data_IF_961950439957
#
_entry.id   IF_961950439957
#
_cell.length_a   1.000
_cell.length_b   1.000
_cell.length_c   1.000
_cell.angle_alpha   90.00
_cell.angle_beta   90.00
_cell.angle_gamma   90.00
#
_symmetry.space_group_name_H-M   'P 1'
#
loop_
_entity.id
_entity.type
_entity.pdbx_description
1 polymer ?
#
# COMPACT_ATOMS: atom_id res chain seq x y z
N UNK A 1 20.25 14.41 4.13
CA UNK A 1 19.19 14.07 5.10
C UNK A 1 18.01 13.33 3.82
N UNK A 2 17.40 12.29 4.94
CA UNK A 2 16.22 11.56 4.21
C UNK A 2 15.75 11.07 5.42
N UNK A 3 14.16 11.39 5.31
CA UNK A 3 13.22 11.63 6.06
C UNK A 3 11.79 11.13 5.55
N UNK A 4 11.69 9.49 6.79
CA UNK A 4 10.62 8.50 6.41
C UNK A 4 11.46 7.22 6.13
N UNK A 5 11.25 6.53 7.23
CA UNK A 5 12.28 5.74 7.46
C UNK A 5 11.27 4.26 6.56
N UNK A 6 10.20 4.28 5.39
CA UNK A 6 9.55 3.03 4.47
C UNK A 6 10.70 2.95 3.95
N UNK A 7 9.94 2.00 2.46
CA UNK A 7 10.89 1.39 1.74
C UNK A 7 11.67 2.51 0.72
N UNK A 8 10.69 3.41 0.98
CA UNK A 8 11.59 4.66 -0.28
C UNK A 8 12.65 5.20 0.04
N UNK A 9 12.13 5.88 1.51
CA UNK A 9 13.69 6.25 2.63
C UNK A 9 14.92 5.25 2.39
N UNK A 10 14.15 4.26 2.80
CA UNK A 10 15.49 3.14 3.26
C UNK A 10 15.90 2.75 1.82
N UNK A 11 15.36 2.84 0.57
CA UNK A 11 15.83 2.40 -0.54
C UNK A 11 16.83 4.08 -1.23
N UNK A 12 16.57 4.88 -0.83
CA UNK A 12 17.33 5.80 -1.02
C UNK A 12 18.46 6.17 -0.32
N UNK A 13 18.56 5.52 1.18
CA UNK A 13 19.77 5.20 1.89
C UNK A 13 20.24 4.76 1.63
N UNK A 14 19.97 3.83 0.88
CA UNK A 14 21.01 2.16 0.29
C UNK A 14 21.87 2.90 -0.26
N UNK A 15 21.37 3.38 -1.52
CA UNK A 15 21.71 4.30 -2.42
C UNK A 15 22.69 4.85 -2.71
N UNK A 16 22.78 6.26 -1.92
CA UNK A 16 22.89 7.32 -1.30
C UNK A 16 24.69 6.94 -0.52
N UNK A 17 24.56 5.75 0.34
CA UNK A 17 25.31 5.49 1.10
C UNK A 17 26.24 4.39 0.20
N UNK A 18 25.67 4.01 -0.92
CA UNK A 18 26.63 2.75 -2.12
C UNK A 18 27.25 3.58 -2.70
N UNK A 19 26.71 4.78 -3.09
CA UNK A 19 27.88 6.01 -3.67
C UNK A 19 29.08 6.51 -2.98
N UNK A 20 28.65 6.28 -1.63
CA UNK A 20 29.97 7.09 -0.52
C UNK A 20 29.32 8.63 -0.22
N UNK A 21 27.82 8.92 -0.16
CA UNK A 21 27.47 9.89 0.69
C UNK A 21 27.09 9.46 2.22
N UNK A 22 27.72 10.44 2.92
CA UNK A 22 27.34 10.64 4.22
C UNK A 22 25.31 10.29 4.51
N UNK A 23 24.71 9.45 5.16
CA UNK A 23 23.75 9.48 5.23
C UNK A 23 22.66 9.54 6.99
N UNK A 24 21.75 10.38 6.67
CA UNK A 24 20.94 10.33 8.06
C UNK A 24 19.62 10.15 7.40
N UNK A 25 18.85 8.97 7.98
CA UNK A 25 17.51 7.87 7.68
C UNK A 25 16.97 8.92 9.26
N UNK A 26 15.80 9.84 9.12
CA UNK A 26 15.35 9.81 10.43
C UNK A 26 13.28 9.62 10.05
N UNK A 27 12.96 8.87 10.91
CA UNK A 27 12.01 7.96 11.23
C UNK A 27 11.19 8.35 12.51
N UNK A 28 9.63 9.16 12.11
CA UNK A 28 8.70 9.16 13.12
C UNK A 28 8.70 8.55 14.47
N UNK A 29 8.76 7.19 14.18
CA UNK A 29 8.58 6.34 15.24
C UNK A 29 9.87 5.07 15.31
N UNK A 30 9.55 4.08 16.49
CA UNK A 30 10.86 2.91 15.99
C UNK A 30 11.05 2.59 14.91
N UNK A 31 12.59 2.57 14.35
CA UNK A 31 12.64 2.01 13.34
C UNK A 31 12.45 0.57 13.06
N UNK A 32 11.56 0.09 12.04
CA UNK A 32 11.22 -0.89 11.61
C UNK A 32 10.53 -2.11 12.61
N UNK A 33 9.98 -1.17 13.93
CA UNK A 33 8.91 -1.52 14.84
C UNK A 33 7.95 -0.88 14.38
N UNK A 34 7.51 0.47 14.26
CA UNK A 34 6.78 1.41 14.01
C UNK A 34 6.31 1.62 12.96
N UNK A 35 4.66 1.67 12.10
CA UNK A 35 4.33 2.69 11.70
C UNK A 35 4.43 3.18 9.94
N UNK A 36 5.19 2.31 9.52
CA UNK A 36 5.38 2.52 7.73
C UNK A 36 3.82 1.42 7.13
N UNK A 37 3.49 2.41 6.09
CA UNK A 37 2.70 1.40 4.97
C UNK A 37 3.41 0.02 4.42
N UNK A 38 4.58 0.22 3.92
CA UNK A 38 5.77 -0.80 3.62
C UNK A 38 5.41 -1.69 4.41
N UNK A 39 5.22 -2.09 5.76
CA UNK A 39 5.13 -3.21 6.82
C UNK A 39 3.87 -3.56 6.70
N UNK A 40 2.78 -3.37 6.32
CA UNK A 40 1.04 -3.85 5.92
C UNK A 40 1.00 -4.27 4.53
N UNK A 41 2.41 -4.36 3.46
CA UNK A 41 2.43 -4.57 2.21
C UNK A 41 1.96 -6.25 2.46
N UNK A 42 0.78 -6.83 1.95
CA UNK A 42 -0.05 -7.99 1.69
C UNK A 42 0.79 -8.47 0.87
N UNK A 43 0.10 -8.60 -0.93
CA UNK A 43 1.24 -8.95 -1.70
C UNK A 43 2.41 -7.87 -2.21
N UNK A 44 2.96 -8.82 -3.29
CA UNK A 44 4.60 -7.90 -3.59
C UNK A 44 4.30 -7.11 -4.71
N UNK A 45 5.32 -7.00 -5.50
CA UNK A 45 5.57 -5.78 -6.56
C UNK A 45 4.80 -6.25 -7.76
N UNK A 46 3.99 -5.07 -8.29
CA UNK A 46 3.85 -5.39 -9.99
C UNK A 46 4.54 -5.09 -10.61
N UNK A 47 5.22 -6.13 -11.56
CA UNK A 47 6.35 -6.19 -12.54
C UNK A 47 6.28 -7.06 -13.73
N UNK A 48 6.16 -6.94 -15.09
CA UNK A 48 6.09 -7.31 -16.13
C UNK A 48 7.81 -8.56 -16.40
N UNK A 49 8.03 -9.55 -16.14
CA UNK A 49 8.87 -10.38 -15.94
C UNK A 49 9.20 -11.16 -17.17
N UNK A 50 8.33 -11.78 -18.04
CA UNK A 50 8.22 -12.84 -18.58
C UNK A 50 7.33 -12.62 -19.97
N UNK A 51 7.85 -13.21 -21.15
CA UNK A 51 6.82 -13.20 -22.09
C UNK A 51 5.15 -13.72 -22.04
N UNK A 52 4.36 -13.79 -22.17
CA UNK A 52 4.56 -12.61 -23.34
C UNK A 52 4.12 -11.28 -22.92
N UNK A 53 4.32 -11.45 -21.78
CA UNK A 53 3.77 -9.63 -20.94
C UNK A 53 5.10 -8.90 -21.56
N UNK A 54 4.92 -7.66 -21.01
CA UNK A 54 5.80 -6.48 -21.31
C UNK A 54 5.95 -5.36 -20.85
N UNK A 55 7.03 -4.49 -20.48
CA UNK A 55 6.89 -3.36 -19.75
C UNK A 55 5.74 -2.56 -20.68
N UNK A 56 5.98 -2.54 -21.75
CA UNK A 56 4.90 -1.97 -22.79
C UNK A 56 3.58 -2.11 -22.43
N UNK A 57 3.49 -3.20 -22.55
CA UNK A 57 1.91 -3.91 -22.27
C UNK A 57 1.48 -3.21 -20.69
N UNK A 58 2.70 -3.38 -19.68
CA UNK A 58 2.42 -3.04 -18.30
C UNK A 58 1.76 -1.73 -18.45
N UNK A 59 2.91 -0.56 -19.26
CA UNK A 59 2.58 1.04 -19.06
C UNK A 59 1.22 1.04 -19.89
N UNK A 60 0.55 0.34 -21.17
CA UNK A 60 -0.74 0.36 -21.87
C UNK A 60 -1.24 0.55 -20.84
N UNK A 61 -1.53 -0.68 -19.92
CA UNK A 61 -2.62 -1.24 -18.76
C UNK A 61 -2.59 -0.08 -18.08
N UNK A 62 -1.42 0.40 -17.29
CA UNK A 62 -1.74 1.00 -15.89
C UNK A 62 -1.86 2.52 -16.50
N UNK A 63 -1.69 3.31 -17.96
CA UNK A 63 -2.43 4.48 -19.05
C UNK A 63 -3.97 4.30 -19.00
N UNK A 64 -4.31 3.49 -19.13
CA UNK A 64 -5.80 3.12 -19.68
C UNK A 64 -6.23 2.52 -17.73
N UNK A 65 -5.60 2.81 -16.96
CA UNK A 65 -6.40 2.32 -15.49
C UNK A 65 -6.45 3.16 -15.09
N UNK A 66 -5.59 4.82 -15.25
CA UNK A 66 -5.49 6.23 -14.96
C UNK A 66 -6.36 6.93 -15.64
N UNK A 67 -7.13 6.14 -17.10
CA UNK A 67 -7.96 6.73 -17.40
C UNK A 67 -6.93 8.06 -18.68
N UNK A 68 -5.52 8.09 -18.82
CA UNK A 68 -5.27 8.28 -19.57
C UNK A 68 -4.52 9.94 -19.11
N UNK A 69 -4.69 10.33 -17.60
CA UNK A 69 -4.77 11.22 -17.00
C UNK A 69 -3.30 11.18 -16.27
N UNK A 70 -2.84 10.18 -16.31
CA UNK A 70 -1.59 10.09 -16.01
C UNK A 70 -0.08 11.23 -16.57
N UNK A 71 0.78 11.10 -15.79
CA UNK A 71 1.97 11.10 -16.29
C UNK A 71 2.79 10.09 -17.35
N UNK A 72 2.02 9.72 -18.08
CA UNK A 72 3.00 9.10 -19.29
C UNK A 72 4.91 8.90 -19.20
N UNK A 73 5.33 9.42 -19.03
CA UNK A 73 6.84 9.60 -18.98
C UNK A 73 7.04 8.90 -17.64
N UNK A 74 6.80 9.52 -16.42
CA UNK A 74 7.00 8.71 -14.90
C UNK A 74 6.64 7.25 -15.18
N UNK A 75 5.51 7.06 -15.60
CA UNK A 75 4.98 5.57 -15.70
C UNK A 75 5.78 5.26 -16.60
N UNK A 76 6.42 5.54 -17.55
CA UNK A 76 7.57 4.40 -18.68
C UNK A 76 8.29 4.30 -17.67
N UNK A 77 9.10 5.36 -17.12
CA UNK A 77 10.08 5.25 -15.84
C UNK A 77 9.95 4.43 -14.85
N UNK A 78 9.15 4.94 -14.28
CA UNK A 78 8.72 4.10 -13.12
C UNK A 78 8.55 2.21 -13.12
N UNK A 79 8.22 1.93 -14.53
CA UNK A 79 7.40 0.58 -14.42
C UNK A 79 9.28 -0.17 -15.34
N UNK A 80 9.63 0.83 -16.04
CA UNK A 80 10.83 0.01 -16.27
C UNK A 80 11.86 -0.48 -15.57
N UNK A 81 11.55 0.01 -14.22
CA UNK A 81 12.56 -0.32 -13.08
C UNK A 81 12.34 -1.34 -12.40
N UNK A 82 10.71 -1.51 -12.59
CA UNK A 82 10.24 -3.24 -11.89
C UNK A 82 11.14 -4.51 -11.64
N UNK A 83 11.10 -5.04 -13.09
CA UNK A 83 12.25 -5.99 -12.73
C UNK A 83 12.96 -6.27 -11.48
N UNK A 84 14.17 -5.41 -11.85
CA UNK A 84 15.33 -4.96 -11.16
C UNK A 84 14.91 -4.77 -9.79
N UNK A 85 13.58 -4.11 -9.58
CA UNK A 85 13.29 -3.67 -8.39
C UNK A 85 13.15 -5.40 -7.44
N UNK A 86 12.72 -6.45 -8.05
CA UNK A 86 12.09 -7.50 -7.54
C UNK A 86 13.37 -8.59 -7.48
N UNK A 87 13.93 -8.39 -8.56
CA UNK A 87 15.23 -9.08 -8.07
C UNK A 87 16.35 -8.05 -6.92
N UNK A 88 16.68 -7.37 -6.84
CA UNK A 88 17.09 -6.35 -5.67
C UNK A 88 16.69 -7.03 -4.68
N UNK A 89 15.21 -6.95 -4.54
CA UNK A 89 14.40 -7.51 -3.17
C UNK A 89 14.84 -8.85 -2.94
N UNK A 90 14.76 -10.09 -4.28
CA UNK A 90 14.41 -11.46 -3.96
C UNK A 90 16.77 -11.48 -3.73
N UNK A 91 17.46 -10.62 -3.54
CA UNK A 91 18.67 -10.64 -3.49
C UNK A 91 19.11 -9.85 -1.75
N UNK A 92 18.67 -9.39 -1.65
CA UNK A 92 18.04 -9.20 0.14
C UNK A 92 17.46 -9.67 0.71
N UNK A 93 16.82 -11.01 0.34
CA UNK A 93 16.18 -12.02 0.54
C UNK A 93 14.68 -11.84 1.25
N UNK A 94 13.81 -10.88 0.47
CA UNK A 94 12.68 -11.35 0.56
C UNK A 94 12.42 -12.82 0.14
N UNK A 95 11.62 -13.58 0.54
CA UNK A 95 11.17 -14.63 0.54
C UNK A 95 9.93 -14.47 -0.63
N UNK A 96 10.53 -14.45 -1.96
CA UNK A 96 9.31 -14.69 -2.80
C UNK A 96 9.33 -15.67 -3.57
N UNK A 97 7.77 -16.35 -3.87
CA UNK A 97 7.84 -17.29 -4.33
C UNK A 97 8.32 -17.89 -5.88
N UNK A 98 8.64 -18.79 -5.54
CA UNK A 98 9.41 -19.53 -7.54
C UNK A 98 8.55 -20.50 -7.91
N UNK A 99 7.96 -20.45 -8.96
CA UNK A 99 7.95 -22.03 -9.59
C UNK A 99 8.54 -22.24 -11.19
N UNK A 100 9.09 -23.66 -11.14
CA UNK A 100 9.63 -23.72 -12.22
C UNK A 100 11.16 -22.67 -12.71
N UNK A 101 11.78 -22.67 -11.62
CA UNK A 101 12.59 -21.20 -11.90
C UNK A 101 12.75 -19.56 -11.77
N UNK A 102 10.86 -19.81 -12.34
CA UNK A 102 10.62 -18.10 -12.22
C UNK A 102 9.76 -17.67 -10.93
N UNK A 103 9.87 -16.63 -10.94
CA UNK A 103 8.86 -15.56 -9.88
C UNK A 103 7.51 -15.71 -10.51
N UNK A 104 6.26 -16.66 -8.83
CA UNK A 104 5.45 -16.90 -9.54
C UNK A 104 4.66 -15.69 -9.37
N UNK A 105 3.89 -15.04 -10.45
CA UNK A 105 2.75 -14.17 -10.34
C UNK A 105 1.01 -14.40 -10.51
N UNK A 106 0.76 -13.86 -9.21
CA UNK A 106 -0.59 -13.65 -9.60
C UNK A 106 -1.49 -12.65 -10.77
N UNK A 107 -2.56 -12.91 -10.68
CA UNK A 107 -3.55 -12.16 -12.38
C UNK A 107 -4.51 -11.15 -10.79
N UNK A 108 -4.72 -9.82 -11.31
CA UNK A 108 -5.50 -8.96 -10.86
C UNK A 108 -6.14 -7.87 -11.84
N UNK A 109 -7.30 -7.97 -11.25
CA UNK A 109 -8.45 -7.01 -11.97
C UNK A 109 -7.91 -5.61 -12.82
N UNK A 110 -7.91 -5.86 -14.36
CA UNK A 110 -7.42 -4.38 -15.21
C UNK A 110 -5.93 -4.72 -15.97
N UNK A 111 -5.69 -5.93 -15.17
CA UNK A 111 -4.60 -6.68 -15.54
C UNK A 111 -4.54 -7.54 -16.76
N UNK A 112 -3.65 -7.14 -18.09
CA UNK A 112 -3.94 -8.28 -18.93
C UNK A 112 -3.00 -9.11 -18.91
N UNK A 113 -2.03 -9.67 -18.26
CA UNK A 113 -0.93 -10.45 -17.51
C UNK A 113 -1.01 -10.61 -16.43
N UNK A 114 -0.57 -11.53 -15.32
CA UNK A 114 -0.50 -11.56 -14.21
C UNK A 114 1.11 -11.03 -13.65
N UNK A 115 0.93 -10.10 -12.63
CA UNK A 115 2.64 -9.32 -12.34
C UNK A 115 2.27 -8.89 -11.09
N UNK A 116 1.67 -9.81 -10.87
CA UNK A 116 1.97 -9.56 -8.66
C UNK A 116 2.72 -10.45 -8.17
N UNK A 117 3.94 -10.20 -8.12
CA UNK A 117 4.90 -10.73 -7.55
C UNK A 117 4.59 -11.51 -6.04
N UNK A 118 4.47 -12.32 -5.45
CA UNK A 118 4.20 -12.70 -4.46
C UNK A 118 5.23 -13.88 -3.23
N UNK A 119 4.97 -13.30 -2.53
CA UNK A 119 5.38 -14.60 -1.32
C UNK A 119 4.59 -15.70 -1.69
N UNK A 120 5.13 -16.50 -0.72
CA UNK A 120 4.76 -18.12 -0.18
C UNK A 120 3.17 -17.85 0.32
N UNK A 121 2.52 -18.58 0.01
CA UNK A 121 0.63 -18.51 0.62
C UNK A 121 0.90 -18.32 1.69
N UNK A 122 -0.21 -17.62 2.62
CA UNK A 122 0.18 -17.16 3.89
C UNK A 122 1.47 -16.29 4.63
N UNK A 123 2.10 -15.67 3.38
CA UNK A 123 3.24 -14.91 3.71
C UNK A 123 2.81 -13.71 3.37
N UNK A 124 2.43 -12.59 4.33
CA UNK A 124 2.78 -11.44 4.13
C UNK A 124 3.85 -10.68 3.38
N UNK A 125 3.97 -10.04 2.73
CA UNK A 125 5.40 -9.65 2.09
C UNK A 125 6.08 -8.25 3.06
N UNK A 126 5.39 -7.41 3.45
CA UNK A 126 5.86 -6.59 4.60
C UNK A 126 6.55 -6.85 5.64
N UNK A 127 6.20 -7.90 6.66
CA UNK A 127 7.17 -8.34 7.61
C UNK A 127 8.77 -8.50 6.85
N UNK A 128 8.37 -9.10 5.59
CA UNK A 128 9.47 -9.99 4.98
C UNK A 128 10.45 -8.88 4.21
N UNK A 129 9.89 -7.63 3.73
CA UNK A 129 10.44 -6.39 3.37
C UNK A 129 10.97 -5.65 4.66
N UNK A 130 10.55 -5.35 5.96
CA UNK A 130 10.72 -5.25 6.71
C UNK A 130 12.08 -6.12 7.53
N UNK A 131 12.35 -7.13 7.21
CA UNK A 131 13.76 -8.13 7.68
C UNK A 131 14.58 -7.99 6.81
N UNK A 132 14.51 -7.21 5.43
CA UNK A 132 15.31 -7.79 4.08
C UNK A 132 16.23 -6.23 4.32
N UNK A 133 15.39 -5.52 4.71
CA UNK A 133 15.59 -3.77 4.32
C UNK A 133 16.68 -3.10 5.90
N UNK A 134 15.68 -3.81 6.68
CA UNK A 134 17.25 -3.54 7.98
C UNK A 134 18.20 -4.26 8.06
N UNK A 135 17.93 -5.35 7.47
CA UNK A 135 19.82 -6.14 7.47
C UNK A 135 20.47 -4.89 6.46
N UNK A 136 20.30 -4.75 5.47
CA UNK A 136 20.46 -3.72 4.48
C UNK A 136 20.94 -2.26 5.49
N UNK A 137 20.43 -2.00 5.89
CA UNK A 137 20.39 -0.72 6.67
C UNK A 137 22.07 -0.89 7.76
N UNK A 138 21.68 -2.03 8.14
CA UNK A 138 22.56 -2.75 9.73
C UNK A 138 24.04 -2.57 8.79
N UNK A 139 23.85 -3.76 7.38
CA UNK A 139 24.86 -4.05 7.03
C UNK A 139 25.80 -2.61 6.28
N UNK A 140 25.48 -2.05 6.04
CA UNK A 140 25.85 -0.62 5.52
C UNK A 140 26.24 0.89 6.40
N UNK A 141 25.57 0.13 7.67
CA UNK A 141 25.69 0.88 9.51
C UNK A 141 25.04 2.73 8.83
N UNK A 142 24.33 2.28 7.88
CA UNK A 142 23.09 3.67 7.71
C UNK A 142 23.05 4.46 9.23
N UNK A 143 23.16 6.05 9.50
CA UNK A 143 23.01 6.28 10.87
C UNK A 143 21.28 6.30 10.96
N UNK A 144 20.83 6.02 11.49
CA UNK A 144 18.92 6.05 11.63
C UNK A 144 18.40 7.12 13.44
N UNK A 145 17.67 7.97 12.79
CA UNK A 145 17.42 8.71 13.77
C UNK A 145 16.02 8.03 14.00
N UNK A 146 16.34 7.69 15.63
CA UNK A 146 14.39 7.27 15.70
C UNK A 146 13.79 7.72 16.41
N UNK A 147 12.34 7.68 16.47
CA UNK A 147 11.09 8.32 17.45
C UNK A 147 11.60 10.06 17.11
N UNK A 148 11.89 10.45 15.80
CA UNK A 148 11.86 12.04 15.78
C UNK A 148 11.18 12.33 14.46
N UNK A 149 10.43 12.99 14.76
CA UNK A 149 9.45 13.72 13.89
C UNK A 149 9.52 14.82 13.39
N UNK A 150 9.49 15.16 12.15
CA UNK A 150 10.39 15.92 11.95
C UNK A 150 9.14 16.93 11.10
N UNK A 151 9.24 18.15 11.99
CA UNK A 151 7.90 19.09 11.79
C UNK A 151 7.58 20.46 10.73
N UNK A 152 9.41 20.81 10.03
CA UNK A 152 9.50 21.71 8.75
C UNK A 152 11.15 21.15 8.11
N UNK A 153 10.66 22.00 6.85
CA UNK A 153 12.36 21.91 6.01
C UNK A 153 12.37 23.19 6.29
N UNK A 154 14.22 23.34 6.58
CA UNK A 154 14.48 24.57 6.41
C UNK A 154 15.23 25.54 5.40
N UNK A 155 14.71 26.25 4.66
CA UNK A 155 14.74 26.75 3.60
C UNK A 155 15.80 28.17 3.93
N UNK A 156 16.66 28.64 2.87
CA UNK A 156 17.99 29.76 2.59
C UNK A 156 17.91 29.89 1.42
N UNK A 157 17.81 30.97 0.91
CA UNK A 157 17.54 31.88 -0.32
C UNK A 157 16.83 30.77 -1.48
N UNK A 158 15.28 30.39 -1.18
CA UNK A 158 14.96 29.22 -1.80
C UNK A 158 14.99 27.80 -1.81
N UNK A 159 16.20 27.73 -1.04
CA UNK A 159 16.90 25.96 -1.26
C UNK A 159 16.97 25.17 0.14
N UNK A 160 16.52 24.17 0.14
CA UNK A 160 16.52 23.59 1.12
C UNK A 160 17.83 23.20 2.10
N UNK A 161 18.16 23.63 2.98
CA UNK A 161 19.47 23.52 3.74
C UNK A 161 19.63 22.65 5.00
N UNK A 162 18.27 21.86 5.06
CA UNK A 162 18.20 21.17 6.33
C UNK A 162 16.85 21.06 6.62
N UNK A 163 16.58 20.08 7.80
CA UNK A 163 15.05 20.04 8.75
C UNK A 163 15.04 20.05 10.25
N UNK A 164 14.13 20.58 10.61
CA UNK A 164 13.78 21.22 11.91
C UNK A 164 12.87 19.48 12.51
N UNK A 165 12.96 19.48 13.76
CA UNK A 165 12.24 18.08 14.33
C UNK A 165 12.00 18.05 15.90
N UNK A 166 11.20 16.94 16.45
CA UNK A 166 11.13 16.81 17.90
C UNK A 166 11.86 15.42 17.80
N UNK A 167 12.24 15.59 19.16
CA UNK A 167 12.86 13.98 19.44
C UNK A 167 11.44 13.73 20.31
N UNK A 168 10.57 12.70 20.08
CA UNK A 168 9.34 12.71 20.82
C UNK A 168 9.44 11.84 22.26
N UNK A 169 10.77 11.15 22.22
CA UNK A 169 10.84 10.49 23.88
C UNK A 169 11.84 11.36 24.70
N UNK A 170 12.39 12.41 24.26
CA UNK A 170 12.86 13.38 25.00
C UNK A 170 12.40 14.87 25.09
N UNK A 171 11.53 14.91 24.33
CA UNK A 171 10.85 16.10 23.86
C UNK A 171 11.64 17.20 23.25
N UNK A 172 13.44 17.07 23.09
CA UNK A 172 14.10 18.09 22.89
C UNK A 172 14.08 18.52 21.28
N UNK A 173 14.31 19.51 21.10
CA UNK A 173 14.61 20.34 19.15
C UNK A 173 15.68 19.68 18.51
N UNK A 174 15.57 19.03 17.73
CA UNK A 174 16.66 18.29 16.49
C UNK A 174 16.56 19.41 15.33
N UNK A 175 17.94 19.84 14.85
CA UNK A 175 17.90 20.28 13.86
C UNK A 175 19.11 20.13 12.63
N UNK A 176 18.59 19.30 11.90
CA UNK A 176 19.69 18.63 10.99
C UNK A 176 20.46 20.05 9.51
N UNK A 177 21.73 20.00 9.76
CA UNK A 177 21.72 20.63 8.47
C UNK A 177 22.25 19.62 7.34
N UNK A 178 22.17 20.00 6.34
CA UNK A 178 21.96 19.12 5.12
C UNK A 178 22.01 19.62 3.83
N UNK A 179 22.93 18.76 3.06
CA UNK A 179 23.52 19.69 1.63
C UNK A 179 21.86 18.88 0.73
N UNK A 180 21.68 17.88 1.02
CA UNK A 180 20.28 17.33 0.36
C UNK A 180 19.57 16.87 1.52
N UNK A 181 18.24 16.90 1.00
CA UNK A 181 17.07 16.49 1.70
C UNK A 181 16.44 15.72 0.54
N UNK A 182 16.24 13.90 1.22
CA UNK A 182 15.34 13.29 0.42
C UNK A 182 14.26 13.38 1.07
N UNK A 183 12.60 13.75 0.84
CA UNK A 183 11.40 13.56 1.26
C UNK A 183 10.72 12.31 1.09
N UNK A 184 10.73 11.23 2.40
CA UNK A 184 10.18 10.18 2.00
C UNK A 184 8.90 10.07 2.82
N UNK A 185 8.01 10.68 3.41
CA UNK A 185 7.45 10.19 4.67
C UNK A 185 6.05 9.90 4.61
N UNK A 186 5.79 9.13 3.33
CA UNK A 186 4.93 8.20 2.88
C UNK A 186 3.80 9.40 2.26
N UNK A 187 2.58 8.86 2.95
CA UNK A 187 1.19 9.38 2.29
C UNK A 187 0.40 10.42 3.45
N UNK A 188 -0.84 10.58 3.40
CA UNK A 188 -2.27 11.37 4.32
C UNK A 188 -2.73 10.69 4.07
N UNK A 189 -3.19 9.32 4.66
CA UNK A 189 -4.66 8.18 4.25
C UNK A 189 -4.94 8.11 5.62
N UNK A 190 -4.27 8.69 7.22
CA UNK A 190 -4.40 8.77 8.24
C UNK A 190 -5.47 9.93 8.62
N UNK A 191 -5.54 10.82 7.91
CA UNK A 191 -5.88 11.78 7.71
C UNK A 191 -7.66 11.79 7.56
N UNK A 192 -7.89 10.45 6.81
CA UNK A 192 -9.38 10.22 6.63
C UNK A 192 -10.10 9.42 8.16
N UNK A 193 -11.30 9.51 8.28
CA UNK A 193 -12.07 8.59 9.22
C UNK A 193 -12.67 7.53 9.21
N UNK A 194 -12.21 7.04 7.90
CA UNK A 194 -12.41 5.35 7.17
C UNK A 194 -11.44 5.43 6.98
N UNK A 195 -10.03 5.01 6.93
CA UNK A 195 -8.68 4.39 6.39
C UNK A 195 -8.42 2.97 6.79
N UNK A 196 -7.72 2.45 5.54
CA UNK A 196 -6.90 0.96 5.65
C UNK A 196 -5.77 1.20 5.47
N UNK A 197 -5.67 2.16 5.90
CA UNK A 197 -3.30 2.75 5.94
C UNK A 197 -3.36 2.74 7.24
N UNK A 198 -1.76 3.08 7.83
CA UNK A 198 -1.45 3.05 8.70
C UNK A 198 -1.68 4.51 9.50
N UNK A 199 -2.33 4.58 10.39
CA UNK A 199 -2.65 5.94 10.87
C UNK A 199 -1.51 6.67 11.43
N UNK A 200 -0.55 6.74 11.69
CA UNK A 200 0.81 7.08 11.32
C UNK A 200 0.76 8.07 9.80
N UNK A 201 -0.09 7.85 8.85
CA UNK A 201 0.26 8.81 7.54
C UNK A 201 -0.41 9.38 7.85
N UNK A 202 -0.13 10.98 8.10
CA UNK A 202 -0.56 12.18 8.73
C UNK A 202 -0.34 13.34 7.74
N UNK A 203 0.17 12.68 6.73
CA UNK A 203 0.61 13.90 5.69
C UNK A 203 1.63 14.75 6.12
N UNK A 204 2.40 14.84 7.17
CA UNK A 204 3.64 15.80 7.75
C UNK A 204 4.59 16.27 6.51
N UNK A 205 4.92 15.23 6.06
CA UNK A 205 5.63 15.37 4.40
C UNK A 205 4.66 16.69 3.74
N UNK A 206 3.95 16.06 3.11
CA UNK A 206 3.15 17.19 2.15
C UNK A 206 3.46 18.18 2.80
N UNK A 207 2.86 18.69 4.27
CA UNK A 207 2.50 19.98 4.97
C UNK A 207 3.80 20.62 5.03
N UNK A 208 4.97 20.12 5.29
CA UNK A 208 6.57 20.58 5.55
C UNK A 208 6.99 20.50 4.14
N UNK A 209 6.23 20.35 2.95
CA UNK A 209 7.21 20.70 1.89
C UNK A 209 6.28 21.51 1.26
N UNK A 210 4.56 21.80 1.20
CA UNK A 210 3.58 23.16 0.94
C UNK A 210 4.19 24.00 1.67
N UNK A 211 4.74 24.45 2.88
CA UNK A 211 5.05 25.23 3.59
C UNK A 211 6.52 25.86 3.25
N UNK A 212 7.56 24.64 3.04
CA UNK A 212 8.46 24.89 2.06
C UNK A 212 8.66 26.03 0.84
N UNK A 213 7.34 25.87 0.38
CA UNK A 213 6.95 26.45 -1.08
C UNK A 213 6.97 25.70 -2.14
N UNK A 214 6.89 24.16 -1.49
CA UNK A 214 6.75 23.15 -3.34
C UNK A 214 5.31 23.34 -3.32
N UNK A 215 5.64 22.97 -5.22
CA UNK A 215 4.36 22.64 -5.74
C UNK A 215 3.91 21.41 -5.39
N UNK A 216 2.40 21.34 -5.37
CA UNK A 216 1.30 20.12 -4.75
C UNK A 216 0.88 20.08 -6.55
N UNK A 217 0.79 18.49 -6.75
CA UNK A 217 -0.02 18.26 -7.57
C UNK A 217 -1.12 16.68 -7.14
N UNK A 218 -2.03 16.74 -8.17
CA UNK A 218 -2.69 15.54 -8.31
C UNK A 218 -3.15 15.25 -6.46
N UNK A 219 -3.51 16.14 -5.57
CA UNK A 219 -3.96 15.65 -4.12
C UNK A 219 -5.34 15.15 -4.22
N UNK A 220 -5.85 15.24 -4.77
CA UNK A 220 -7.67 14.98 -5.05
C UNK A 220 -7.49 13.50 -5.37
N UNK A 221 -6.40 12.75 -6.02
CA UNK A 221 -6.25 11.55 -6.56
C UNK A 221 -6.41 10.30 -5.45
N UNK A 222 -7.17 9.64 -4.36
CA UNK A 222 -6.80 9.52 -3.39
C UNK A 222 -7.37 7.86 -4.11
N UNK A 223 -6.85 6.37 -3.58
CA UNK A 223 -7.56 5.05 -3.81
C UNK A 223 -8.01 4.51 -2.66
N UNK A 224 -9.69 4.57 -2.67
CA UNK A 224 -10.26 3.97 -1.96
C UNK A 224 -10.35 2.45 -2.07
N UNK A 225 -10.16 1.80 -1.51
CA UNK A 225 -10.03 0.14 -1.53
C UNK A 225 -11.09 -0.23 -0.63
N UNK A 226 -12.03 -1.27 -2.21
CA UNK A 226 -13.80 -1.23 -1.74
C UNK A 226 -13.56 -2.67 -0.74
N UNK A 227 -12.67 -3.27 -0.11
CA UNK A 227 -12.80 -4.08 0.97
C UNK A 227 -11.68 -3.71 2.32
N UNK A 228 -12.43 -2.72 2.67
CA UNK A 228 -11.67 -2.24 3.94
C UNK A 228 -13.18 -2.75 5.00
N UNK A 229 -12.44 -3.78 5.92
CA UNK A 229 -13.73 -4.05 6.98
C UNK A 229 -14.36 -3.01 7.77
N UNK A 230 -15.51 -2.81 7.79
CA UNK A 230 -16.22 -1.98 8.38
C UNK A 230 -16.60 -2.32 10.13
N UNK A 231 -17.34 -3.59 10.34
CA UNK A 231 -17.61 -4.11 11.35
C UNK A 231 -17.33 -5.28 11.44
N UNK A 232 -17.40 -6.04 12.91
CA UNK A 232 -17.06 -5.22 13.97
C UNK A 232 -16.29 -4.13 14.28
N UNK A 233 -16.57 -3.40 15.32
CA UNK A 233 -15.73 -2.13 15.42
C UNK A 233 -14.06 -2.31 15.48
N UNK A 234 -13.92 -3.64 16.21
CA UNK A 234 -12.58 -4.15 16.54
C UNK A 234 -11.31 -4.69 15.46
N UNK A 235 -12.32 -5.11 14.56
CA UNK A 235 -11.58 -5.04 12.98
C UNK A 235 -11.78 -4.03 12.23
N UNK A 236 -12.26 -2.65 12.27
CA UNK A 236 -12.38 -1.69 11.71
C UNK A 236 -11.78 -1.36 10.79
N UNK A 237 -11.46 -0.88 9.62
CA UNK A 237 -10.40 -0.65 8.96
C UNK A 237 -9.26 -1.59 8.39
N UNK A 238 -9.36 -2.81 8.95
CA UNK A 238 -8.71 -4.20 8.36
C UNK A 238 -8.87 -4.20 6.77
N UNK A 239 -7.89 -4.59 6.35
CA UNK A 239 -7.23 -4.41 4.61
C UNK A 239 -7.22 -5.96 4.40
N UNK A 240 -7.52 -6.96 5.12
CA UNK A 240 -7.63 -8.80 4.91
C UNK A 240 -8.76 -9.23 3.72
N UNK A 241 -9.88 -8.11 4.16
CA UNK A 241 -10.98 -8.45 2.93
C UNK A 241 -10.87 -8.85 1.36
N UNK A 242 -9.31 -7.65 1.26
CA UNK A 242 -8.80 -7.46 -0.14
C UNK A 242 -8.14 -9.28 -0.69
N UNK A 243 -7.39 -9.35 0.17
CA UNK A 243 -7.04 -10.77 0.47
C UNK A 243 -7.54 -12.16 -0.22
N UNK A 244 -8.51 -11.94 0.45
CA UNK A 244 -10.04 -13.03 -0.21
C UNK A 244 -10.00 -12.89 -1.00
N UNK A 245 -10.79 -11.19 -1.11
CA UNK A 245 -11.01 -11.03 -2.27
C UNK A 245 -10.02 -11.34 -3.83
N UNK A 246 -9.01 -11.87 -4.18
CA UNK A 246 -7.78 -11.88 -5.06
C UNK A 246 -7.74 -13.18 -4.99
N UNK A 247 -7.69 -13.95 -3.83
CA UNK A 247 -7.77 -16.07 -3.73
C UNK A 247 -9.30 -16.15 -4.00
N UNK A 248 -10.21 -15.76 -3.18
CA UNK A 248 -11.52 -16.65 -3.28
C UNK A 248 -12.27 -15.92 -3.94
N UNK A 249 -11.95 -14.78 -5.16
CA UNK A 249 -13.47 -14.17 -5.61
C UNK A 249 -14.42 -14.35 -4.85
N UNK A 250 -15.00 -13.55 -3.83
CA UNK A 250 -16.02 -13.32 -3.49
C UNK A 250 -17.44 -13.02 -3.97
N UNK A 251 -18.00 -12.62 -4.08
CA UNK A 251 -19.61 -11.94 -4.43
C UNK A 251 -20.10 -10.80 -3.58
N UNK A 252 -20.06 -10.24 -3.70
CA UNK A 252 -20.59 -8.19 -3.13
C UNK A 252 -22.21 -8.35 -2.85
N UNK A 253 -22.49 -7.91 -2.07
CA UNK A 253 -24.51 -8.10 -1.59
C UNK A 253 -24.65 -6.61 -0.90
N UNK A 254 -25.46 -6.09 -1.57
CA UNK A 254 -26.03 -4.88 -0.79
C UNK A 254 -27.36 -5.39 0.61
N UNK A 255 -27.92 -4.48 1.07
CA UNK A 255 -28.49 -4.72 2.45
C UNK A 255 -30.53 -5.60 2.01
N UNK A 256 -30.72 -6.09 0.62
CA UNK A 256 -31.56 -6.51 0.00
C UNK A 256 -31.12 -7.78 -0.57
N UNK A 257 -29.56 -8.43 -0.24
CA UNK A 257 -28.94 -9.34 -0.80
C UNK A 257 -29.22 -9.25 -2.63
N UNK A 258 -29.07 -8.13 -2.92
CA UNK A 258 -28.79 -8.15 -4.49
C UNK A 258 -27.26 -8.33 -4.51
N UNK A 259 -26.93 -8.84 -5.65
CA UNK A 259 -25.79 -8.76 -6.23
C UNK A 259 -25.51 -8.05 -6.99
N UNK A 260 -25.37 -6.54 -6.38
CA UNK A 260 -25.11 -5.09 -7.26
C UNK A 260 -24.28 -4.80 -8.34
N UNK A 261 -23.06 -5.53 -8.51
CA UNK A 261 -22.28 -5.26 -9.44
C UNK A 261 -22.27 -6.05 -10.39
N UNK A 262 -23.05 -7.04 -10.59
CA UNK A 262 -23.97 -7.48 -12.13
C UNK A 262 -24.58 -6.54 -12.61
N UNK A 263 -25.80 -5.71 -12.01
CA UNK A 263 -26.34 -4.52 -12.43
C UNK A 263 -25.11 -3.33 -12.82
N UNK A 264 -23.96 -2.97 -12.08
CA UNK A 264 -23.11 -1.51 -12.68
C UNK A 264 -22.42 -2.36 -13.93
N UNK A 265 -21.67 -3.17 -13.62
CA UNK A 265 -20.09 -4.09 -14.71
C UNK A 265 -21.11 -5.60 -14.60
N UNK A 266 -21.61 -5.81 -15.85
CA UNK A 266 -22.05 -7.08 -16.19
C UNK A 266 -21.19 -8.14 -16.78
N UNK A 267 -20.05 -7.15 -17.34
CA UNK A 267 -19.17 -7.97 -18.13
C UNK A 267 -18.37 -8.85 -17.35
N UNK A 268 -17.83 -8.28 -16.20
CA UNK A 268 -16.53 -8.32 -15.10
C UNK A 268 -17.47 -9.06 -14.20
N UNK A 269 -18.48 -7.79 -13.17
CA UNK A 269 -18.89 -8.50 -12.11
C UNK A 269 -18.59 -8.51 -10.81
N UNK A 270 -18.01 -9.13 -10.03
CA UNK A 270 -17.47 -9.34 -8.86
C UNK A 270 -15.85 -9.34 -9.20
N UNK A 271 -15.08 -9.22 -10.39
CA UNK A 271 -14.02 -8.82 -11.05
C UNK A 271 -14.13 -8.08 -11.40
N UNK A 272 -13.99 -6.69 -11.34
CA UNK A 272 -14.50 -5.13 -11.65
C UNK A 272 -13.05 -5.09 -10.56
N UNK A 273 -12.82 -3.82 -11.31
CA UNK A 273 -11.46 -3.21 -10.42
C UNK A 273 -11.72 -2.50 -8.98
N UNK A 274 -10.92 -2.13 -8.70
CA UNK A 274 -11.11 -1.47 -6.91
C UNK A 274 -12.20 -0.43 -7.40
N UNK A 275 -11.60 0.49 -8.04
CA UNK A 275 -12.00 2.04 -8.34
C UNK A 275 -13.85 1.63 -8.61
N UNK A 276 -13.52 0.55 -9.63
CA UNK A 276 -15.21 0.13 -10.05
C UNK A 276 -16.15 -0.34 -8.82
N UNK A 277 -15.86 -1.04 -8.18
CA UNK A 277 -16.09 -2.00 -6.62
C UNK A 277 -16.18 -0.86 -5.64
N UNK A 278 -15.39 0.16 -5.66
CA UNK A 278 -15.38 1.24 -4.07
C UNK A 278 -17.21 2.39 -4.69
N UNK A 279 -16.63 2.45 -6.11
CA UNK A 279 -17.62 3.48 -6.71
C UNK A 279 -19.51 2.97 -6.43
N UNK A 280 -19.41 1.39 -6.75
CA UNK A 280 -20.55 0.74 -6.84
C UNK A 280 -21.48 0.72 -5.26
N UNK A 281 -20.00 0.46 -4.27
CA UNK A 281 -20.56 -0.04 -3.10
C UNK A 281 -21.32 1.56 -2.57
N UNK A 282 -20.51 2.61 -2.88
CA UNK A 282 -21.20 4.41 -2.62
C UNK A 282 -23.02 4.31 -3.26
N UNK A 283 -22.80 3.86 -4.36
CA UNK A 283 -23.73 4.37 -5.06
C UNK A 283 -24.76 3.47 -4.27
N UNK A 284 -24.87 2.06 -3.87
CA UNK A 284 -25.91 1.62 -3.22
C UNK A 284 -26.07 1.90 -1.80
N UNK A 285 -25.24 2.74 -1.17
CA UNK A 285 -25.29 3.09 0.41
C UNK A 285 -26.05 4.51 -0.42
N UNK A 286 -25.66 5.30 -0.85
CA UNK A 286 -26.54 6.50 -1.49
C UNK A 286 -28.46 6.53 -1.86
N UNK A 287 -28.38 5.50 -2.34
CA UNK A 287 -29.74 4.88 -2.47
C UNK A 287 -30.16 3.64 -1.38
N UNK A 288 -30.01 3.85 -0.24
CA UNK A 288 -30.62 3.62 1.09
C UNK A 288 -30.38 1.56 1.05
N UNK A 289 -29.78 1.19 0.19
CA UNK A 289 -29.59 0.17 0.19
C UNK A 289 -27.95 -0.71 0.50
N UNK A 290 -27.23 0.23 1.26
CA UNK A 290 -25.92 0.16 2.09
C UNK A 290 -26.69 -0.97 3.32
N UNK A 291 -25.39 -1.33 4.06
CA UNK A 291 -25.29 -2.27 4.98
C UNK A 291 -25.33 -1.51 6.37
N UNK A 292 -25.87 -1.69 7.53
CA UNK A 292 -26.67 -1.01 8.41
C UNK A 292 -25.33 0.22 9.19
N UNK A 293 -24.01 0.05 9.02
CA UNK A 293 -22.95 0.83 9.14
C UNK A 293 -22.28 1.98 8.20
N UNK A 294 -23.04 1.39 6.70
CA UNK A 294 -22.80 2.46 5.58
C UNK A 294 -22.06 2.36 4.46
N UNK A 295 -22.15 0.40 4.58
CA UNK A 295 -21.17 -0.38 3.31
C UNK A 295 -22.12 -1.35 2.52
N UNK A 296 -21.01 -2.47 2.26
CA UNK A 296 -21.91 -3.83 1.59
C UNK A 296 -21.01 -5.13 1.98
N UNK A 297 -21.81 -6.37 2.03
CA UNK A 297 -21.26 -6.96 2.37
C UNK A 297 -20.87 -7.94 1.23
N UNK A 298 -19.47 -8.44 2.20
CA UNK A 298 -18.79 -9.10 1.01
C UNK A 298 -18.81 -10.98 1.66
N UNK A 299 -18.96 -11.92 1.02
CA UNK A 299 -19.71 -13.25 0.82
C UNK A 299 -18.82 -14.24 0.08
N UNK A 300 -18.26 -15.21 0.45
CA UNK A 300 -17.72 -16.31 0.18
C UNK A 300 -18.69 -17.50 0.17
N UNK A 301 -19.65 -17.38 0.60
CA UNK A 301 -20.35 -18.85 1.26
C UNK A 301 -21.12 -19.71 -0.20
N UNK A 302 -20.85 -18.94 -1.31
CA UNK A 302 -21.27 -19.73 -2.49
C UNK A 302 -19.70 -20.78 -3.15
N UNK A 303 -18.68 -20.54 -2.14
CA UNK A 303 -18.13 -21.23 -2.57
C UNK A 303 -18.19 -23.28 -2.04
N UNK A 304 -16.78 -23.92 -2.63
CA UNK A 304 -17.34 -25.22 -1.95
C UNK A 304 -16.67 -24.94 -0.62
N UNK A 305 -17.12 -25.40 0.53
CA UNK A 305 -16.43 -25.20 1.49
C UNK A 305 -14.40 -25.82 2.18
N UNK A 306 -14.44 -27.20 1.14
CA UNK A 306 -12.95 -27.68 1.37
C UNK A 306 -12.31 -26.61 0.67
N UNK A 307 -12.26 -25.57 -0.36
CA UNK A 307 -11.65 -24.60 -1.18
C UNK A 307 -11.40 -23.52 0.16
N UNK A 308 -12.35 -22.90 0.83
CA UNK A 308 -12.33 -22.17 1.93
C UNK A 308 -11.24 -22.94 2.59
N UNK A 309 -11.71 -24.20 3.40
CA UNK A 309 -10.90 -24.70 4.26
C UNK A 309 -9.78 -24.92 3.79
N UNK A 310 -8.67 -25.10 3.16
CA UNK A 310 -7.26 -25.27 2.63
C UNK A 310 -6.74 -23.92 2.23
N UNK A 311 -7.75 -22.61 1.91
CA UNK A 311 -7.08 -21.60 1.87
C UNK A 311 -6.80 -20.62 3.44
N UNK A 312 -7.90 -21.34 4.32
CA UNK A 312 -7.72 -20.83 5.74
C UNK A 312 -6.97 -21.89 6.14
N UNK A 313 -6.13 -23.09 6.32
CA UNK A 313 -5.38 -23.80 6.70
C UNK A 313 -3.59 -23.11 6.06
N UNK A 314 -3.72 -22.88 4.69
CA UNK A 314 -2.60 -22.27 4.47
C UNK A 314 -2.35 -20.93 4.70
N UNK A 315 -3.85 -20.15 5.36
CA UNK A 315 -3.31 -18.37 6.04
C UNK A 315 -3.61 -18.54 7.28
N UNK A 316 -3.79 -19.59 7.99
CA UNK A 316 -4.14 -19.84 9.75
C UNK A 316 -3.04 -19.21 10.14
N UNK A 317 -1.91 -19.19 10.18
CA UNK A 317 -1.53 -18.15 10.69
C UNK A 317 -1.55 -16.52 10.72
N UNK A 318 -2.61 -15.98 9.72
CA UNK A 318 -2.93 -14.78 9.64
C UNK A 318 -3.42 -14.34 10.51
N UNK A 319 -2.72 -13.25 11.42
CA UNK A 319 -4.04 -12.62 12.70
C UNK A 319 -5.13 -11.91 12.19
N UNK A 320 -5.49 -11.64 11.27
CA UNK A 320 -6.81 -11.57 10.98
C UNK A 320 -8.02 -12.43 10.86
N UNK A 321 -7.62 -13.92 10.52
CA UNK A 321 -8.74 -14.97 10.63
C UNK A 321 -8.86 -15.59 11.96
N UNK A 322 -7.71 -15.26 12.66
CA UNK A 322 -7.50 -15.24 14.37
C UNK A 322 -8.68 -14.32 14.78
N UNK A 323 -8.70 -12.97 14.78
CA UNK A 323 -9.84 -12.13 14.81
C UNK A 323 -11.05 -12.03 14.95
N UNK A 324 -11.17 -12.72 13.14
CA UNK A 324 -12.69 -13.11 12.83
C UNK A 324 -13.65 -13.98 14.01
N UNK A 325 -12.62 -15.29 14.05
CA UNK A 325 -12.91 -16.64 15.02
C UNK A 325 -13.32 -15.53 16.23
N UNK A 326 -12.14 -15.00 16.96
CA UNK A 326 -12.47 -14.30 17.85
C UNK A 326 -14.15 -13.22 18.07
N UNK A 327 -14.57 -13.03 16.88
CA UNK A 327 -15.65 -12.04 17.09
C UNK A 327 -17.17 -12.86 16.77
N UNK A 328 -16.67 -14.50 16.40
CA UNK A 328 -17.83 -15.46 16.16
C UNK A 328 -18.09 -15.57 14.15
N UNK A 329 -16.66 -14.20 13.78
CA UNK A 329 -17.40 -14.26 12.01
C UNK A 329 -16.49 -15.66 11.43
N UNK A 330 -17.61 -16.59 10.87
CA UNK A 330 -16.89 -17.75 10.02
C UNK A 330 -16.98 -17.21 8.16
N UNK A 331 -16.44 -16.94 7.74
CA UNK A 331 -16.47 -16.05 6.53
C UNK A 331 -16.99 -18.06 5.45
N UNK A 332 -17.19 -18.98 5.93
CA UNK A 332 -17.63 -20.03 5.12
C UNK A 332 -19.14 -19.99 5.33
N UNK A 333 -19.94 -19.15 5.93
CA UNK A 333 -21.32 -18.92 6.25
C UNK A 333 -21.78 -17.47 6.45
N UNK A 334 -20.53 -16.63 7.00
CA UNK A 334 -20.88 -15.27 6.99
C UNK A 334 -20.26 -14.15 6.31
N UNK A 335 -21.32 -13.36 5.82
CA UNK A 335 -20.59 -12.13 5.17
C UNK A 335 -19.87 -11.18 5.88
N UNK A 336 -18.97 -11.07 5.48
CA UNK A 336 -18.07 -9.47 6.22
C UNK A 336 -18.44 -8.52 5.65
N UNK A 337 -19.10 -7.07 6.45
CA UNK A 337 -19.10 -5.99 6.27
C UNK A 337 -18.31 -5.24 5.92
N UNK A 338 -18.31 -4.59 4.86
CA UNK A 338 -16.90 -3.89 3.97
C UNK A 338 -17.50 -2.71 3.29
N UNK A 339 -16.57 -1.35 3.27
CA UNK A 339 -16.30 -0.29 2.53
C UNK A 339 -15.29 0.20 2.28
N UNK A 340 -15.72 0.99 1.19
CA UNK A 340 -14.42 2.10 0.34
C UNK A 340 -13.74 2.61 1.87
N UNK A 341 -12.46 1.94 2.18
CA UNK A 341 -11.42 2.91 3.00
C UNK A 341 -10.27 3.52 2.08
N UNK A 342 -10.32 4.78 2.55
CA UNK A 342 -8.68 5.34 1.86
C UNK A 342 -7.80 4.36 2.25
N UNK A 343 -6.57 4.49 0.99
CA UNK A 343 -5.74 3.90 1.03
C UNK A 343 -4.48 3.96 1.14
N UNK A 344 -4.39 4.64 -0.06
CA UNK A 344 -3.10 5.32 -0.44
C UNK A 344 -3.30 6.53 -1.54
N UNK A 345 -2.68 7.72 -1.44
CA UNK A 345 -2.31 9.08 -1.91
C UNK A 345 -2.09 8.19 -3.61
N UNK A 346 -2.14 8.90 -4.88
CA UNK A 346 -1.43 8.83 -6.13
C UNK A 346 -0.57 10.21 -6.77
N UNK A 347 -1.34 11.42 -5.90
CA UNK A 347 -0.70 12.58 -5.89
C UNK A 347 0.23 12.89 -5.03
N UNK A 348 0.75 14.71 -5.34
CA UNK A 348 1.53 14.89 -3.80
C UNK A 348 2.57 15.90 -4.29
N UNK A 349 4.12 15.49 -4.34
CA UNK A 349 4.88 16.56 -4.58
C UNK A 349 5.06 16.54 -6.24
N UNK A 350 5.15 17.63 -6.68
CA UNK A 350 5.40 17.86 -8.59
C UNK A 350 7.05 17.71 -8.76
N UNK A 351 7.22 16.33 -8.73
CA UNK A 351 8.55 16.23 -9.27
C UNK A 351 9.23 16.92 -10.75
N UNK A 352 8.52 17.39 -11.59
CA UNK A 352 8.00 17.41 -12.88
C UNK A 352 9.09 18.84 -13.07
N UNK A 353 9.78 19.85 -12.13
CA UNK A 353 9.86 21.03 -12.03
C UNK A 353 11.50 21.10 -11.29
N UNK A 354 11.87 19.85 -10.44
CA UNK A 354 13.32 20.04 -9.93
C UNK A 354 14.11 19.40 -11.56
#
# INVERSE_FOLDING_TARGET
>A
LIIGGGIAGIRAAIEATDQGVEVILTTKGAFCKDGAATWMAGNGFQAALYPPDSIEVHVKDTIKGGKYLNNQKIVKTFLSLGPKAVEDMYKWGVRLLKKDGKFYQLPFPGHSYPRSVCGKPGLFLGPEYKKALFRQVKRRKIKVEEDTFITDLLVSDKEVVGAIGLDVRRGEIKVYRAKSTILAAGGFMGCYEFTTANPTATGDGHAMAHRAGVKMMDMEFIQFIPAGTLWPPSLRGDVYPYMLWINLHPIFYNSLGERFLERYYPDVKDWATREAVARAIVKEVRAGRGSPHGGAYMSFSHLPRNLVDNFLERAGGVHFFRKLKEVGVDIRYDAIEVAPGAHYVQGGLSLIHI
#
